data_IF_484481248730
#
_entry.id   IF_484481248730
#
_cell.length_a   1.000
_cell.length_b   1.000
_cell.length_c   1.000
_cell.angle_alpha   90.00
_cell.angle_beta   90.00
_cell.angle_gamma   90.00
#
_symmetry.space_group_name_H-M   'P 1'
#
loop_
_entity.id
_entity.type
_entity.pdbx_description
1 polymer ?
#
# COMPACT_ATOMS: atom_id res chain seq x y z
N UNK A 1 -57.76 -79.05 28.07
CA UNK A 1 -57.62 -78.68 29.59
C UNK A 1 -57.31 -77.35 29.37
N UNK A 2 -58.24 -76.53 30.49
CA UNK A 2 -57.81 -75.08 31.07
C UNK A 2 -56.52 -74.11 30.60
N UNK A 3 -57.63 -73.19 29.84
CA UNK A 3 -57.70 -71.80 30.13
C UNK A 3 -57.09 -71.21 31.15
N UNK A 4 -56.17 -69.95 30.06
CA UNK A 4 -56.97 -68.44 30.49
C UNK A 4 -55.83 -67.23 29.95
N UNK A 5 -56.25 -66.09 29.85
CA UNK A 5 -55.75 -64.93 29.30
C UNK A 5 -54.29 -64.42 29.14
N UNK A 6 -54.48 -63.52 28.18
CA UNK A 6 -53.79 -62.01 27.92
C UNK A 6 -53.58 -61.24 29.00
N UNK A 7 -53.03 -60.15 29.30
CA UNK A 7 -53.45 -58.58 28.59
C UNK A 7 -52.53 -57.85 27.64
N UNK A 8 -52.73 -57.03 27.33
CA UNK A 8 -52.00 -56.04 26.73
C UNK A 8 -51.33 -54.67 27.08
N UNK A 9 -50.05 -54.40 27.16
CA UNK A 9 -49.14 -53.49 27.48
C UNK A 9 -48.75 -52.87 26.01
N UNK A 10 -49.28 -51.50 25.94
CA UNK A 10 -48.41 -50.67 24.39
C UNK A 10 -46.78 -50.29 25.35
N UNK A 11 -46.08 -50.77 25.02
CA UNK A 11 -44.69 -49.93 24.43
C UNK A 11 -44.10 -49.12 23.48
N UNK A 12 -43.76 -47.78 23.50
CA UNK A 12 -43.61 -47.15 22.35
C UNK A 12 -42.35 -47.62 21.78
N UNK A 13 -42.34 -46.93 20.39
CA UNK A 13 -40.89 -47.19 19.08
C UNK A 13 -39.80 -46.02 20.15
N UNK A 14 -38.76 -46.80 20.34
CA UNK A 14 -37.66 -46.27 21.12
C UNK A 14 -37.50 -45.30 19.68
N UNK A 15 -37.14 -44.31 19.90
CA UNK A 15 -36.74 -43.11 18.69
C UNK A 15 -35.08 -43.19 18.79
N UNK A 16 -34.16 -43.57 17.71
CA UNK A 16 -32.98 -44.14 17.44
C UNK A 16 -32.38 -42.86 17.64
N UNK A 17 -31.81 -42.10 18.66
CA UNK A 17 -31.19 -41.30 18.40
C UNK A 17 -29.54 -41.20 17.71
N UNK A 18 -29.24 -40.57 16.61
CA UNK A 18 -28.09 -40.24 15.73
C UNK A 18 -27.37 -39.57 17.26
N UNK A 19 -26.60 -39.77 17.36
CA UNK A 19 -25.49 -38.88 18.50
C UNK A 19 -24.51 -38.61 17.14
N UNK A 20 -24.76 -38.10 16.51
CA UNK A 20 -23.16 -37.54 15.48
C UNK A 20 -22.26 -37.17 16.32
N UNK A 21 -21.33 -38.26 16.47
CA UNK A 21 -20.39 -38.11 17.20
C UNK A 21 -19.30 -37.26 16.64
N UNK A 22 -19.65 -35.98 17.17
CA UNK A 22 -18.02 -35.18 15.96
C UNK A 22 -17.26 -35.40 17.18
N UNK A 23 -16.61 -35.98 15.70
CA UNK A 23 -14.86 -36.49 16.34
C UNK A 23 -14.07 -34.85 15.96
N UNK A 24 -14.29 -34.29 17.04
CA UNK A 24 -13.58 -33.18 17.14
C UNK A 24 -11.86 -33.37 16.43
N UNK A 25 -11.58 -34.08 14.96
CA UNK A 25 -9.92 -33.55 14.66
C UNK A 25 -9.15 -32.59 15.20
N UNK A 26 -8.47 -32.45 16.40
CA UNK A 26 -7.93 -31.42 16.37
C UNK A 26 -7.35 -30.81 15.04
N UNK A 27 -7.57 -29.66 15.26
CA UNK A 27 -7.52 -28.39 13.52
C UNK A 27 -6.07 -28.47 14.57
N UNK A 28 -4.95 -29.24 13.48
CA UNK A 28 -3.85 -28.79 13.63
C UNK A 28 -3.27 -27.23 13.49
N UNK A 29 -2.59 -26.77 14.81
CA UNK A 29 -2.31 -25.39 14.59
C UNK A 29 -1.94 -25.51 13.83
N UNK A 30 -1.63 -23.96 12.92
CA UNK A 30 -1.03 -23.72 11.38
C UNK A 30 0.39 -23.13 12.21
N UNK A 31 1.10 -23.76 11.25
CA UNK A 31 2.65 -22.98 11.74
C UNK A 31 2.66 -21.48 11.80
N UNK A 32 3.05 -20.73 12.19
CA UNK A 32 3.51 -19.40 11.91
C UNK A 32 4.71 -19.06 12.23
N UNK A 33 5.39 -17.65 10.35
CA UNK A 33 6.17 -17.29 11.18
C UNK A 33 5.89 -15.72 11.38
N UNK A 34 7.25 -15.37 12.67
CA UNK A 34 6.75 -14.28 13.04
C UNK A 34 8.27 -13.34 12.60
N UNK A 35 7.85 -12.49 11.61
CA UNK A 35 9.07 -11.37 10.89
C UNK A 35 9.59 -10.82 12.20
N UNK A 36 10.90 -10.11 12.13
CA UNK A 36 11.46 -9.16 12.88
C UNK A 36 10.45 -7.98 12.80
N UNK A 37 9.82 -7.41 12.03
CA UNK A 37 8.37 -6.70 11.64
C UNK A 37 7.41 -6.59 13.19
N UNK A 38 7.59 -7.63 13.34
CA UNK A 38 6.37 -8.09 14.69
C UNK A 38 4.97 -8.57 13.67
N UNK A 39 5.20 -8.83 12.23
CA UNK A 39 3.74 -9.06 11.32
C UNK A 39 4.10 -11.05 11.58
N UNK A 40 3.04 -11.54 11.93
CA UNK A 40 2.52 -13.20 11.69
C UNK A 40 2.38 -13.85 10.26
N UNK A 41 2.81 -15.02 10.18
CA UNK A 41 2.12 -15.30 8.95
C UNK A 41 1.51 -16.90 9.20
N UNK A 42 0.95 -17.03 9.20
CA UNK A 42 -0.18 -18.33 8.80
C UNK A 42 0.34 -19.09 7.61
N UNK A 43 0.16 -20.45 7.86
CA UNK A 43 0.47 -21.24 6.90
C UNK A 43 1.11 -22.61 7.40
N UNK A 44 1.78 -23.37 6.80
CA UNK A 44 2.71 -24.35 6.71
C UNK A 44 3.58 -24.16 6.61
N UNK A 45 4.84 -24.56 7.35
CA UNK A 45 6.60 -24.61 6.76
C UNK A 45 6.80 -26.15 5.96
N UNK A 46 7.17 -25.57 4.51
CA UNK A 46 7.30 -26.96 3.97
C UNK A 46 8.50 -27.27 3.83
N UNK A 47 10.02 -26.56 4.19
CA UNK A 47 11.23 -26.58 3.85
C UNK A 47 11.94 -25.60 5.02
N UNK A 48 12.51 -26.62 5.69
CA UNK A 48 13.50 -25.36 6.67
C UNK A 48 15.43 -25.61 6.17
N UNK A 49 15.92 -24.93 5.30
CA UNK A 49 17.18 -25.21 4.87
C UNK A 49 17.79 -23.87 5.98
N UNK A 50 18.80 -24.85 6.75
CA UNK A 50 19.91 -24.45 7.59
C UNK A 50 20.92 -23.85 7.57
N UNK A 51 21.32 -24.23 6.10
CA UNK A 51 22.82 -24.22 5.69
C UNK A 51 22.98 -22.64 4.74
N UNK A 52 21.37 -22.57 4.13
CA UNK A 52 21.38 -21.24 3.36
C UNK A 52 20.41 -20.68 4.35
N UNK A 53 20.10 -20.73 5.57
CA UNK A 53 19.14 -20.46 6.42
C UNK A 53 18.30 -19.61 5.75
N UNK A 54 17.05 -20.20 5.36
CA UNK A 54 16.13 -19.74 4.92
C UNK A 54 15.17 -20.38 5.14
N UNK A 55 13.81 -20.21 5.46
CA UNK A 55 12.43 -20.96 5.54
C UNK A 55 11.52 -21.38 4.29
N UNK A 56 10.92 -22.03 3.87
CA UNK A 56 10.13 -22.32 3.06
C UNK A 56 8.65 -22.33 4.01
N UNK A 57 7.90 -21.37 3.05
CA UNK A 57 6.19 -21.10 3.69
C UNK A 57 5.11 -21.57 2.76
N UNK A 58 4.37 -22.32 2.76
CA UNK A 58 3.07 -22.23 2.13
C UNK A 58 1.97 -21.67 2.76
N UNK A 59 1.30 -21.06 2.05
CA UNK A 59 -0.07 -21.07 2.40
C UNK A 59 -1.24 -20.96 1.45
N UNK A 60 -2.22 -21.40 1.78
CA UNK A 60 -3.50 -21.48 0.92
C UNK A 60 -4.67 -20.18 0.53
N UNK A 61 -4.16 -19.71 -0.67
CA UNK A 61 -4.65 -18.63 -1.01
C UNK A 61 -5.37 -18.54 -2.30
N UNK A 62 -6.67 -18.81 -1.93
CA UNK A 62 -8.28 -19.20 -3.02
C UNK A 62 -7.68 -20.77 -3.20
N UNK A 63 -7.81 -21.40 -1.96
CA UNK A 63 -7.66 -22.87 -2.09
C UNK A 63 -6.65 -23.57 -3.47
N UNK A 64 -5.84 -22.34 -3.52
CA UNK A 64 -4.07 -23.33 -4.15
C UNK A 64 -3.18 -22.62 -3.12
N UNK A 65 -2.37 -23.53 -3.08
CA UNK A 65 -1.04 -23.50 -2.52
C UNK A 65 -0.40 -22.48 -2.97
N UNK A 66 0.47 -21.57 -2.30
CA UNK A 66 1.60 -20.39 -3.08
C UNK A 66 2.36 -20.72 -1.56
N UNK A 67 3.62 -20.80 -2.23
CA UNK A 67 5.09 -21.14 -1.51
C UNK A 67 5.78 -19.82 -1.83
N UNK A 68 6.15 -19.08 -0.45
CA UNK A 68 7.15 -17.81 -0.42
C UNK A 68 8.61 -18.70 0.64
N UNK A 69 9.75 -17.85 0.43
CA UNK A 69 10.55 -18.35 0.85
C UNK A 69 11.27 -17.14 2.03
N UNK A 70 11.63 -17.67 3.04
CA UNK A 70 11.94 -15.88 4.27
C UNK A 70 13.03 -16.68 4.99
N UNK A 71 14.49 -15.82 4.47
CA UNK A 71 15.57 -15.67 4.93
C UNK A 71 15.30 -15.40 5.96
N UNK A 72 16.33 -16.46 6.72
CA UNK A 72 16.07 -16.16 8.95
C UNK A 72 16.60 -15.03 8.62
N UNK A 73 17.52 -14.15 8.49
CA UNK A 73 17.57 -12.38 8.57
C UNK A 73 16.22 -12.22 8.57
N UNK A 74 14.54 -12.11 8.44
CA UNK A 74 13.91 -11.31 8.60
C UNK A 74 12.45 -12.21 9.37
N UNK A 75 13.44 -13.28 10.02
CA UNK A 75 12.43 -14.07 11.01
C UNK A 75 13.30 -13.68 12.26
N UNK A 76 11.91 -13.12 13.35
CA UNK A 76 12.01 -13.18 14.57
C UNK A 76 11.93 -15.30 15.16
N UNK A 77 10.89 -15.35 14.95
CA UNK A 77 10.37 -16.75 15.46
C UNK A 77 9.66 -17.53 14.66
N UNK A 78 10.28 -18.69 13.98
CA UNK A 78 9.29 -19.96 13.81
C UNK A 78 8.14 -20.93 14.54
N UNK A 79 7.12 -20.65 14.53
CA UNK A 79 6.34 -22.14 15.23
C UNK A 79 5.82 -23.13 14.45
N UNK A 80 5.98 -24.49 14.91
CA UNK A 80 6.22 -25.17 13.78
C UNK A 80 4.76 -26.07 14.86
N UNK A 81 3.66 -26.25 14.34
CA UNK A 81 2.13 -27.08 15.71
C UNK A 81 2.55 -25.94 17.09
N UNK A 82 2.94 -26.71 17.84
CA UNK A 82 3.23 -25.91 19.27
C UNK A 82 4.22 -25.46 19.74
N UNK A 83 5.39 -26.14 19.07
CA UNK A 83 6.64 -25.42 19.29
C UNK A 83 7.59 -24.05 18.86
N UNK A 84 8.00 -23.54 19.51
CA UNK A 84 8.70 -22.09 19.11
C UNK A 84 10.00 -21.90 18.87
N UNK A 85 10.15 -21.52 17.86
CA UNK A 85 12.00 -21.72 17.46
C UNK A 85 12.04 -20.07 17.42
N UNK A 86 12.97 -19.57 18.29
CA UNK A 86 13.60 -17.54 17.80
C UNK A 86 14.51 -18.26 17.15
N UNK A 87 14.87 -18.01 15.89
CA UNK A 87 16.02 -17.18 15.36
C UNK A 87 16.38 -16.21 15.23
N UNK A 88 15.84 -15.04 15.72
CA UNK A 88 16.98 -13.78 15.79
C UNK A 88 16.13 -13.27 16.67
N UNK A 89 16.71 -12.36 17.50
CA UNK A 89 16.25 -11.68 18.89
C UNK A 89 15.22 -10.14 18.17
N UNK A 90 14.03 -9.97 18.64
CA UNK A 90 13.66 -8.77 18.63
C UNK A 90 14.61 -7.90 18.73
N UNK A 91 14.38 -6.66 18.28
CA UNK A 91 15.04 -5.49 18.69
C UNK A 91 14.13 -4.94 19.76
N UNK A 92 15.12 -4.70 20.68
CA UNK A 92 14.30 -4.51 22.36
C UNK A 92 13.52 -3.48 22.17
N UNK A 93 12.48 -3.88 22.62
CA UNK A 93 11.10 -3.44 22.75
C UNK A 93 9.73 -4.30 21.65
N UNK A 94 10.00 -5.41 21.79
CA UNK A 94 9.16 -6.10 21.40
C UNK A 94 8.33 -7.49 22.11
N UNK A 95 8.12 -7.14 23.51
CA UNK A 95 7.34 -8.49 24.12
C UNK A 95 6.50 -7.96 24.61
N UNK A 96 5.29 -8.52 24.66
CA UNK A 96 3.81 -8.94 24.95
C UNK A 96 3.60 -10.48 25.13
N UNK A 97 3.43 -10.93 26.63
CA UNK A 97 3.10 -11.83 27.01
C UNK A 97 2.92 -11.20 28.44
N UNK A 98 1.01 -11.67 28.47
CA UNK A 98 0.81 -11.58 29.96
C UNK A 98 0.90 -12.77 30.67
N UNK A 99 0.68 -12.99 32.26
CA UNK A 99 0.19 -13.73 33.19
C UNK A 99 -0.24 -12.67 34.35
N UNK A 100 -0.65 -13.08 34.85
CA UNK A 100 -2.10 -12.54 36.10
C UNK A 100 -1.13 -12.37 37.01
N UNK A 101 -1.20 -11.14 38.24
CA UNK A 101 -1.77 -11.13 39.21
C UNK A 101 -2.16 -9.48 39.44
N UNK A 102 -4.19 -9.48 40.31
CA UNK A 102 -4.63 -8.21 40.89
C UNK A 102 -3.55 -7.35 41.49
N UNK A 103 -3.84 -5.89 41.22
CA UNK A 103 -4.55 -5.10 41.64
C UNK A 103 -5.15 -3.56 40.94
N UNK A 104 -6.14 -3.18 41.40
CA UNK A 104 -6.35 -2.02 41.10
C UNK A 104 -5.70 -0.72 41.27
N UNK A 105 -5.91 0.14 40.16
CA UNK A 105 -5.89 1.58 39.56
C UNK A 105 -5.83 2.01 38.37
N UNK A 106 -6.45 2.87 37.97
CA UNK A 106 -5.72 4.20 36.56
C UNK A 106 -4.94 3.75 35.49
N UNK A 107 -6.01 4.85 34.25
CA UNK A 107 -5.63 5.10 32.89
C UNK A 107 -5.36 4.57 31.75
N UNK A 108 -5.95 4.75 30.72
CA UNK A 108 -5.96 4.57 29.46
C UNK A 108 -4.76 4.03 28.82
N UNK A 109 -4.40 3.02 28.56
CA UNK A 109 -3.27 2.55 27.44
C UNK A 109 -3.12 3.22 25.92
N UNK A 110 -1.95 3.81 26.20
CA UNK A 110 -1.42 4.99 24.63
C UNK A 110 -0.94 3.33 23.81
N UNK A 111 -1.18 4.25 22.77
CA UNK A 111 -0.61 3.40 21.48
C UNK A 111 0.19 3.01 21.51
N UNK A 112 0.60 1.82 20.79
CA UNK A 112 1.82 0.73 20.27
C UNK A 112 3.15 1.47 20.46
N UNK A 113 4.12 0.95 21.06
CA UNK A 113 5.73 1.43 20.61
C UNK A 113 5.80 1.67 19.31
N UNK A 114 6.21 3.35 19.24
CA UNK A 114 6.56 4.38 17.98
C UNK A 114 8.14 4.15 18.36
N UNK A 115 8.92 3.57 17.39
CA UNK A 115 10.17 3.83 16.98
C UNK A 115 10.93 4.84 17.73
N UNK A 116 11.62 5.23 17.99
CA UNK A 116 12.38 6.82 18.54
C UNK A 116 13.14 6.99 17.49
N UNK A 117 13.44 8.62 17.85
CA UNK A 117 14.15 9.31 16.24
C UNK A 117 15.49 8.20 16.07
N UNK A 118 16.19 8.02 16.90
CA UNK A 118 17.69 7.17 17.51
C UNK A 118 17.22 6.09 16.50
N UNK A 119 16.64 5.03 16.66
CA UNK A 119 16.31 3.70 15.96
C UNK A 119 16.12 4.09 14.57
N UNK A 120 15.72 4.82 14.47
CA UNK A 120 15.27 5.36 12.58
C UNK A 120 15.95 5.74 12.46
N UNK A 121 16.77 6.99 12.53
CA UNK A 121 18.21 7.00 12.03
C UNK A 121 19.38 6.32 12.30
N UNK A 122 19.65 4.99 13.00
CA UNK A 122 20.45 4.02 12.91
C UNK A 122 19.85 3.05 12.19
N UNK A 123 18.43 2.88 12.19
CA UNK A 123 17.64 1.54 10.83
C UNK A 123 17.84 2.34 9.30
N UNK A 124 17.77 3.74 9.19
CA UNK A 124 18.15 4.10 7.94
C UNK A 124 19.70 4.51 7.77
N UNK A 125 20.46 4.24 8.54
CA UNK A 125 21.96 4.51 8.16
C UNK A 125 22.43 2.94 7.49
N UNK A 126 22.11 1.79 8.62
CA UNK A 126 22.01 0.38 8.21
C UNK A 126 21.62 0.20 6.94
N UNK A 127 20.50 0.43 7.13
CA UNK A 127 19.80 0.18 5.24
C UNK A 127 20.58 0.94 4.17
N UNK A 128 20.83 1.91 4.25
CA UNK A 128 21.27 2.63 3.13
C UNK A 128 22.96 2.52 3.30
N UNK A 129 23.57 1.87 3.97
CA UNK A 129 24.58 0.94 3.66
C UNK A 129 25.16 -0.09 3.12
N UNK A 130 23.59 -0.89 2.99
CA UNK A 130 23.67 -2.25 2.56
C UNK A 130 23.31 -2.49 1.96
N UNK A 131 23.38 -3.28 0.29
CA UNK A 131 23.27 -3.67 -1.17
C UNK A 131 21.85 -4.24 -0.37
N UNK A 132 20.54 -3.75 -1.35
CA UNK A 132 19.13 -5.11 -1.22
C UNK A 132 19.78 -6.44 -1.58
N UNK A 133 19.37 -7.41 -0.93
CA UNK A 133 19.49 -9.24 -1.16
C UNK A 133 19.51 -9.06 -2.98
N UNK A 134 18.75 -8.21 -3.65
CA UNK A 134 18.82 -8.80 -4.68
C UNK A 134 19.89 -8.05 -6.14
N UNK A 135 20.64 -7.32 -5.02
CA UNK A 135 21.50 -6.05 -5.90
C UNK A 135 22.35 -6.66 -6.61
N UNK A 136 23.46 -8.01 -6.61
CA UNK A 136 24.34 -8.61 -6.99
C UNK A 136 23.95 -9.06 -7.77
N UNK A 137 22.88 -10.29 -7.47
CA UNK A 137 22.14 -11.15 -8.64
C UNK A 137 21.30 -10.35 -9.95
N UNK A 138 20.78 -8.53 -9.90
CA UNK A 138 20.28 -7.92 -11.08
C UNK A 138 21.59 -7.53 -12.01
N UNK A 139 21.92 -7.37 -13.20
CA UNK A 139 22.53 -7.06 -14.57
C UNK A 139 22.48 -5.79 -14.30
N UNK A 140 23.62 -5.27 -14.35
CA UNK A 140 23.94 -3.92 -15.10
C UNK A 140 23.58 -3.80 -16.71
N UNK A 141 22.30 -3.70 -17.19
CA UNK A 141 21.68 -4.05 -18.36
C UNK A 141 21.61 -2.44 -18.93
N UNK A 142 22.05 -2.03 -19.35
CA UNK A 142 22.14 -0.42 -19.93
C UNK A 142 22.57 0.07 -21.66
N UNK A 143 21.65 0.88 -22.58
CA UNK A 143 22.26 0.85 -23.93
C UNK A 143 24.00 1.57 -24.12
N UNK A 144 24.32 1.00 -24.70
CA UNK A 144 26.05 1.50 -24.83
C UNK A 144 25.98 2.82 -25.11
N UNK A 145 24.74 3.51 -26.24
CA UNK A 145 24.84 4.62 -26.67
C UNK A 145 24.69 5.74 -25.54
N UNK A 146 24.15 5.40 -24.43
CA UNK A 146 23.44 5.95 -23.00
C UNK A 146 24.59 6.86 -22.45
N UNK A 147 24.60 7.90 -22.82
CA UNK A 147 25.34 9.18 -22.14
C UNK A 147 25.07 8.89 -20.77
N UNK A 148 26.20 8.85 -19.94
CA UNK A 148 26.45 8.75 -18.74
C UNK A 148 26.70 9.76 -17.56
N UNK A 149 27.08 10.96 -18.83
CA UNK A 149 27.34 12.30 -17.93
C UNK A 149 26.23 13.13 -17.35
N UNK A 150 25.01 12.19 -17.89
CA UNK A 150 23.23 12.62 -17.68
C UNK A 150 23.74 14.14 -18.21
N UNK A 151 23.51 14.76 -19.03
CA UNK A 151 23.10 16.53 -19.18
C UNK A 151 21.59 16.75 -19.10
N UNK A 152 21.73 17.86 -18.59
CA UNK A 152 20.06 18.18 -18.28
C UNK A 152 19.32 18.54 -19.06
N UNK A 153 19.87 19.50 -20.15
CA UNK A 153 19.46 19.66 -21.21
C UNK A 153 20.24 18.86 -22.48
N UNK A 154 19.46 17.86 -22.69
CA UNK A 154 20.25 17.17 -23.49
C UNK A 154 19.92 17.98 -25.06
N UNK A 155 21.43 17.45 -25.97
CA UNK A 155 21.37 18.20 -27.32
C UNK A 155 20.38 17.01 -28.10
N UNK A 156 19.43 17.81 -29.41
CA UNK A 156 18.80 16.97 -30.24
C UNK A 156 17.52 16.80 -29.72
N UNK A 157 16.81 15.63 -30.45
CA UNK A 157 15.30 15.46 -30.02
C UNK A 157 15.90 14.52 -29.28
N UNK A 158 14.66 13.87 -28.17
CA UNK A 158 14.33 12.95 -27.68
C UNK A 158 14.48 11.72 -28.14
N UNK A 159 15.70 10.88 -27.24
CA UNK A 159 15.81 9.74 -27.41
C UNK A 159 16.16 8.89 -26.12
N UNK A 160 15.72 8.19 -25.53
CA UNK A 160 15.91 7.45 -24.36
C UNK A 160 16.88 6.32 -24.66
N UNK A 161 17.71 5.84 -25.50
CA UNK A 161 18.75 5.13 -25.79
C UNK A 161 20.17 6.36 -25.79
N UNK A 162 20.07 7.28 -25.83
CA UNK A 162 21.21 8.53 -25.68
C UNK A 162 21.02 8.91 -23.91
N UNK A 163 19.84 9.82 -24.01
CA UNK A 163 19.56 10.35 -22.65
C UNK A 163 19.22 9.53 -21.50
N UNK A 164 20.58 9.91 -20.65
CA UNK A 164 19.57 8.93 -18.78
C UNK A 164 18.36 9.42 -18.41
N UNK A 165 18.27 10.59 -18.42
CA UNK A 165 16.56 11.29 -17.82
C UNK A 165 15.58 10.45 -18.66
N UNK A 166 15.93 10.54 -20.06
CA UNK A 166 14.78 9.78 -20.72
C UNK A 166 14.54 8.65 -20.90
N UNK A 167 15.78 8.10 -21.11
CA UNK A 167 15.93 6.38 -20.70
C UNK A 167 15.18 6.05 -19.27
N UNK A 168 15.37 6.72 -18.27
CA UNK A 168 14.68 6.43 -16.86
C UNK A 168 13.19 7.16 -16.81
N UNK A 169 12.81 7.79 -17.49
CA UNK A 169 11.49 8.16 -18.35
C UNK A 169 11.04 7.28 -19.24
N UNK A 170 11.58 6.64 -20.82
CA UNK A 170 10.33 5.76 -21.43
C UNK A 170 10.92 4.26 -21.15
N UNK A 171 12.05 3.76 -20.65
CA UNK A 171 12.47 2.74 -20.49
C UNK A 171 12.20 1.95 -18.83
N UNK A 172 13.07 2.96 -17.95
CA UNK A 172 13.22 2.08 -16.27
C UNK A 172 11.68 2.52 -15.91
N UNK A 173 10.93 3.90 -15.55
CA UNK A 173 9.56 3.87 -15.12
C UNK A 173 8.30 3.13 -15.67
N UNK A 174 8.04 2.34 -16.72
CA UNK A 174 6.79 2.28 -17.28
C UNK A 174 7.18 0.36 -16.85
N UNK A 175 8.40 -0.49 -16.88
CA UNK A 175 8.71 -1.65 -16.75
C UNK A 175 9.38 -1.64 -15.40
N UNK A 176 7.78 -2.98 -14.76
CA UNK A 176 8.94 -3.19 -13.11
C UNK A 176 9.93 -4.44 -13.35
N UNK A 177 9.49 -4.86 -14.46
CA UNK A 177 10.99 -5.96 -14.64
C UNK A 177 12.26 -5.27 -14.96
N UNK A 178 12.16 -3.73 -15.17
CA UNK A 178 13.44 -2.77 -15.10
C UNK A 178 13.83 -1.93 -13.70
N UNK A 179 13.02 -1.88 -12.93
CA UNK A 179 13.00 -0.74 -11.82
C UNK A 179 14.56 -1.53 -11.25
N UNK A 180 14.53 -2.68 -10.95
CA UNK A 180 15.73 -2.97 -10.29
C UNK A 180 16.99 -2.77 -10.93
N UNK A 181 17.39 -2.66 -12.04
CA UNK A 181 18.07 -2.62 -13.06
C UNK A 181 18.34 -1.36 -13.23
N UNK A 182 17.43 -0.27 -13.21
CA UNK A 182 17.65 1.16 -13.33
C UNK A 182 18.18 1.38 -11.65
N UNK A 183 17.86 0.78 -10.61
CA UNK A 183 18.19 1.21 -9.39
C UNK A 183 19.70 1.10 -9.29
N UNK A 184 20.51 -0.37 -10.17
CA UNK A 184 21.75 -0.79 -10.56
C UNK A 184 22.50 0.64 -10.50
N UNK A 185 22.08 0.99 -12.35
CA UNK A 185 22.22 1.67 -12.81
C UNK A 185 22.77 2.95 -12.23
N UNK A 186 21.67 3.35 -11.37
CA UNK A 186 22.39 4.96 -10.29
C UNK A 186 23.06 4.62 -9.59
N UNK A 187 22.93 3.43 -9.16
CA UNK A 187 24.29 3.03 -8.41
C UNK A 187 26.17 3.39 -8.92
N UNK A 188 26.11 2.73 -10.27
CA UNK A 188 26.62 2.47 -11.05
C UNK A 188 27.28 3.76 -11.49
N UNK A 189 26.29 5.12 -11.83
CA UNK A 189 26.55 6.72 -11.60
C UNK A 189 27.12 7.17 -10.43
N UNK A 190 27.03 7.13 -9.12
CA UNK A 190 27.65 7.40 -8.27
C UNK A 190 29.10 6.86 -7.93
N UNK A 191 29.55 6.48 -8.38
CA UNK A 191 30.96 6.18 -8.93
C UNK A 191 31.59 7.17 -10.26
N UNK A 192 30.52 6.86 -11.35
CA UNK A 192 30.87 8.12 -12.49
C UNK A 192 31.39 9.21 -11.87
N UNK A 193 30.34 10.20 -10.90
CA UNK A 193 30.07 11.28 -10.34
C UNK A 193 30.54 11.65 -8.71
N UNK A 194 31.49 10.87 -8.80
CA UNK A 194 32.34 11.09 -7.49
C UNK A 194 32.54 12.63 -7.07
N UNK A 195 33.40 13.09 -8.33
CA UNK A 195 33.84 14.47 -8.32
C UNK A 195 33.04 15.22 -8.57
N UNK A 196 31.46 15.10 -8.96
CA UNK A 196 30.87 16.04 -9.41
C UNK A 196 29.46 16.18 -8.69
N UNK A 197 29.86 17.31 -7.62
CA UNK A 197 28.78 17.05 -6.56
C UNK A 197 27.50 17.65 -6.82
N UNK A 198 27.31 18.08 -7.91
CA UNK A 198 26.09 18.09 -8.37
C UNK A 198 25.09 17.32 -9.11
N UNK A 199 26.10 16.55 -10.23
CA UNK A 199 25.51 15.14 -10.26
C UNK A 199 25.43 14.30 -9.71
N UNK A 200 26.40 14.03 -8.28
CA UNK A 200 26.35 13.09 -7.28
C UNK A 200 24.88 13.64 -6.64
N UNK A 201 24.79 14.68 -6.07
CA UNK A 201 23.18 15.01 -5.61
C UNK A 201 22.24 14.45 -6.29
N UNK A 202 22.52 14.50 -7.68
CA UNK A 202 20.88 14.37 -8.53
C UNK A 202 20.46 12.93 -8.80
N UNK A 203 21.65 12.12 -8.82
CA UNK A 203 22.22 10.56 -8.51
C UNK A 203 21.16 9.99 -7.33
N UNK A 204 22.05 10.61 -6.04
CA UNK A 204 21.15 9.96 -4.66
C UNK A 204 19.82 10.62 -4.70
N UNK A 205 19.25 12.13 -5.35
CA UNK A 205 18.13 11.94 -5.23
C UNK A 205 16.96 10.73 -6.23
N UNK A 206 17.53 10.85 -7.29
CA UNK A 206 16.85 10.01 -8.01
C UNK A 206 16.64 7.76 -7.25
N UNK A 207 18.22 7.84 -6.57
CA UNK A 207 18.32 6.79 -5.78
C UNK A 207 16.95 6.90 -4.94
N UNK A 208 16.55 8.15 -4.02
CA UNK A 208 15.77 8.10 -3.20
C UNK A 208 14.93 8.07 -3.53
N UNK A 209 14.43 8.40 -4.64
CA UNK A 209 13.14 8.49 -5.71
C UNK A 209 13.04 6.87 -5.99
N UNK A 210 13.36 6.17 -6.44
CA UNK A 210 13.36 4.60 -7.50
C UNK A 210 13.48 3.62 -5.83
N UNK A 211 14.26 3.79 -4.67
CA UNK A 211 13.95 2.79 -3.81
C UNK A 211 12.57 3.49 -3.38
N UNK A 212 11.86 4.39 -2.78
CA UNK A 212 10.84 5.06 -3.11
C UNK A 212 9.33 4.67 -3.53
N UNK A 213 9.28 5.01 -5.22
CA UNK A 213 8.50 4.29 -5.55
C UNK A 213 8.56 3.13 -6.97
N UNK A 214 9.78 2.34 -6.77
CA UNK A 214 9.45 0.81 -7.11
C UNK A 214 9.58 0.33 -6.01
N UNK A 215 10.26 0.05 -5.14
CA UNK A 215 10.98 -0.78 -4.34
C UNK A 215 9.92 -0.95 -3.01
N UNK A 216 9.86 0.55 -2.67
CA UNK A 216 9.12 0.83 -1.31
C UNK A 216 9.75 0.88 -0.23
N UNK A 217 10.79 0.99 -0.29
CA UNK A 217 12.16 0.65 0.61
C UNK A 217 12.55 2.26 1.24
N UNK A 218 12.01 2.36 2.19
CA UNK A 218 11.47 3.88 2.69
C UNK A 218 13.20 4.52 3.38
N UNK A 219 13.80 2.91 3.58
CA UNK A 219 14.98 3.13 4.54
C UNK A 219 15.92 3.41 3.53
N UNK A 220 16.27 2.91 2.52
CA UNK A 220 17.05 3.91 1.46
C UNK A 220 16.88 4.31 0.82
N UNK A 221 15.51 4.88 0.83
CA UNK A 221 15.07 6.01 0.53
C UNK A 221 15.39 7.21 1.37
N UNK A 222 14.94 7.08 2.35
CA UNK A 222 15.83 8.06 3.55
C UNK A 222 17.29 8.21 3.22
N UNK A 223 18.08 7.37 3.34
CA UNK A 223 19.20 7.60 2.78
C UNK A 223 19.13 8.23 2.29
N UNK A 224 19.10 7.53 0.84
CA UNK A 224 19.97 9.24 -0.52
C UNK A 224 19.23 10.27 -0.82
N UNK A 225 17.80 10.78 -0.01
CA UNK A 225 17.56 11.77 -0.16
C UNK A 225 17.94 12.85 0.82
N UNK A 226 18.79 12.01 2.31
CA UNK A 226 19.08 12.77 3.54
C UNK A 226 20.50 13.55 2.71
N UNK A 227 20.81 12.33 2.44
CA UNK A 227 22.52 12.35 1.76
C UNK A 227 22.76 14.05 0.51
N UNK A 228 21.50 13.53 -0.64
CA UNK A 228 21.02 15.04 -1.21
C UNK A 228 20.78 15.96 -0.84
N UNK A 229 20.59 16.22 0.67
CA UNK A 229 20.19 17.43 1.62
C UNK A 229 19.09 17.67 1.70
N UNK A 230 18.18 16.70 1.44
CA UNK A 230 16.92 16.98 1.43
C UNK A 230 15.67 17.01 2.73
N UNK A 231 16.78 16.78 3.60
CA UNK A 231 16.24 17.38 5.17
C UNK A 231 16.51 18.41 5.85
N UNK A 232 17.89 19.38 4.79
CA UNK A 232 17.88 20.72 5.23
C UNK A 232 17.11 21.69 4.88
N UNK A 233 17.84 22.70 4.41
CA UNK A 233 17.74 24.15 4.27
C UNK A 233 17.22 24.43 2.14
N UNK A 234 17.44 23.37 1.74
CA UNK A 234 17.36 22.72 -0.08
C UNK A 234 15.67 21.91 0.11
N UNK A 235 14.37 22.72 0.34
CA UNK A 235 13.42 21.89 0.96
C UNK A 235 12.91 21.84 -1.06
N UNK A 236 11.88 20.84 -1.29
CA UNK A 236 11.82 20.06 -2.75
C UNK A 236 10.35 19.47 -2.60
N UNK A 237 9.22 19.63 -2.93
CA UNK A 237 8.32 18.69 -3.22
C UNK A 237 8.53 16.96 -2.93
N UNK A 238 9.99 16.49 -3.11
CA UNK A 238 10.48 15.31 -2.37
C UNK A 238 10.93 15.17 -1.03
N UNK A 239 11.21 16.24 -0.52
CA UNK A 239 11.30 16.58 0.85
C UNK A 239 10.20 15.77 1.68
N UNK A 240 8.93 16.10 1.19
CA UNK A 240 7.10 15.18 1.51
C UNK A 240 7.89 14.15 1.64
N UNK A 241 8.29 13.21 0.51
CA UNK A 241 8.39 12.30 0.24
C UNK A 241 9.56 11.40 1.39
N UNK A 242 10.52 12.07 1.81
CA UNK A 242 11.22 11.97 2.86
C UNK A 242 10.10 11.98 4.37
N UNK A 243 10.10 12.83 4.50
CA UNK A 243 9.08 12.68 5.80
C UNK A 243 7.60 11.22 5.87
N UNK A 244 7.31 11.14 4.78
CA UNK A 244 6.89 9.89 4.23
C UNK A 244 7.37 8.65 4.37
N UNK A 245 8.91 8.35 4.75
CA UNK A 245 9.71 7.45 4.71
C UNK A 245 9.56 7.19 6.14
N UNK A 246 10.29 8.53 7.08
CA UNK A 246 9.75 8.53 8.50
C UNK A 246 8.64 7.81 8.93
N UNK A 247 7.59 8.46 8.70
CA UNK A 247 6.13 7.91 8.91
C UNK A 247 6.21 6.54 8.38
N UNK A 248 6.18 5.65 7.53
CA UNK A 248 6.27 4.55 7.00
C UNK A 248 7.30 3.89 7.85
N UNK A 249 8.66 4.04 8.37
CA UNK A 249 9.50 3.31 9.49
C UNK A 249 8.87 3.25 10.51
N UNK A 250 7.94 4.15 10.93
CA UNK A 250 7.16 3.62 12.23
C UNK A 250 7.44 5.02 13.37
N UNK A 251 7.92 6.04 12.68
CA UNK A 251 7.95 7.17 13.25
C UNK A 251 7.29 8.75 12.86
N UNK A 252 5.67 8.77 13.59
CA UNK A 252 5.39 9.58 12.76
C UNK A 252 5.87 11.32 13.77
N UNK A 253 6.14 10.72 14.50
CA UNK A 253 6.84 12.31 14.93
C UNK A 253 7.88 13.24 14.19
N UNK A 254 9.04 12.55 13.80
CA UNK A 254 9.97 12.73 12.72
C UNK A 254 9.09 13.63 11.40
N UNK A 255 7.89 12.64 10.72
CA UNK A 255 7.47 12.85 9.34
C UNK A 255 6.78 14.49 10.07
N UNK A 256 6.18 14.54 11.08
CA UNK A 256 5.34 15.79 11.08
C UNK A 256 6.20 17.22 11.56
N UNK A 257 7.67 17.14 12.47
CA UNK A 257 8.25 18.31 12.35
C UNK A 257 8.78 18.23 11.16
N UNK A 258 9.55 17.70 10.05
CA UNK A 258 9.03 17.70 8.91
C UNK A 258 8.22 18.62 8.50
N UNK A 259 7.07 18.01 8.02
CA UNK A 259 5.89 18.30 7.45
C UNK A 259 5.91 19.87 7.89
N UNK A 260 5.84 20.10 9.22
CA UNK A 260 5.66 21.51 9.77
C UNK A 260 6.85 22.87 9.09
N UNK A 261 7.68 22.22 8.88
CA UNK A 261 9.00 22.96 8.69
C UNK A 261 8.67 23.44 6.33
N UNK A 262 7.97 22.25 5.70
CA UNK A 262 7.50 22.88 4.52
C UNK A 262 6.58 23.48 4.51
N UNK A 263 6.22 24.30 3.17
CA UNK A 263 5.31 24.83 2.55
C UNK A 263 4.16 24.21 1.89
N UNK A 264 3.02 24.83 2.71
CA UNK A 264 1.65 24.31 2.25
C UNK A 264 1.66 23.48 0.74
N UNK A 265 2.41 22.98 0.09
CA UNK A 265 2.28 22.17 -1.16
C UNK A 265 0.74 21.46 -1.46
N UNK A 266 0.32 20.78 -2.05
CA UNK A 266 -0.59 19.77 -2.60
C UNK A 266 -0.34 18.88 -2.13
N UNK A 267 1.14 18.16 -1.63
CA UNK A 267 1.51 16.66 -1.48
C UNK A 267 1.61 16.71 0.28
N UNK A 268 1.67 17.57 0.94
CA UNK A 268 2.20 17.72 2.33
C UNK A 268 0.60 17.79 2.36
N UNK A 269 -0.85 18.19 2.11
CA UNK A 269 -2.02 18.28 2.34
C UNK A 269 -2.05 16.66 2.09
N UNK A 270 -1.73 15.73 1.48
CA UNK A 270 -1.66 14.46 1.47
C UNK A 270 -1.64 13.76 2.18
N UNK A 271 0.05 13.91 2.82
CA UNK A 271 0.62 12.96 3.38
C UNK A 271 -0.05 13.35 5.21
N UNK A 272 -0.45 14.72 5.55
CA UNK A 272 -1.36 14.84 6.81
C UNK A 272 -2.34 14.01 6.67
N UNK A 273 -3.35 13.61 5.47
CA UNK A 273 -4.23 12.88 5.23
C UNK A 273 -4.14 11.74 5.33
N UNK A 274 -3.09 11.12 4.98
CA UNK A 274 -3.00 9.78 5.00
C UNK A 274 -2.44 9.26 6.54
N UNK A 275 -1.58 10.15 6.97
CA UNK A 275 -1.36 10.08 8.61
C UNK A 275 -2.22 10.02 9.90
N UNK A 276 -3.53 10.60 9.06
CA UNK A 276 -4.91 10.56 9.69
C UNK A 276 -5.13 11.69 10.45
N UNK A 277 -4.39 12.68 10.07
CA UNK A 277 -4.46 14.48 10.38
C UNK A 277 -5.24 14.85 9.68
N UNK A 278 -6.60 14.85 9.86
CA UNK A 278 -7.86 15.07 8.90
C UNK A 278 -7.93 16.47 8.81
N UNK A 279 -7.69 16.99 10.49
CA UNK A 279 -8.44 18.37 10.22
C UNK A 279 -7.26 18.96 9.62
N UNK A 280 -6.09 18.93 10.03
CA UNK A 280 -4.69 19.77 9.49
C UNK A 280 -4.65 19.30 8.33
N UNK A 281 -4.62 18.61 7.58
CA UNK A 281 -5.42 18.18 5.81
C UNK A 281 -6.16 19.53 5.72
N UNK A 282 -7.09 19.41 6.42
CA UNK A 282 -8.64 20.15 5.74
C UNK A 282 -8.15 21.50 5.98
N UNK A 283 -7.20 21.83 7.31
CA UNK A 283 -6.96 23.22 7.44
C UNK A 283 -5.78 24.26 6.39
N UNK A 284 -5.19 23.22 5.93
CA UNK A 284 -3.85 23.58 4.68
C UNK A 284 -4.73 23.14 3.95
N UNK A 285 -5.45 22.96 3.29
CA UNK A 285 -5.94 22.64 1.82
C UNK A 285 -7.17 23.77 1.68
N UNK A 286 -7.71 24.26 2.70
CA UNK A 286 -8.47 25.67 2.64
C UNK A 286 -7.22 26.85 2.48
N UNK A 287 -5.96 27.08 3.32
CA UNK A 287 -5.81 27.70 3.18
C UNK A 287 -4.60 28.02 1.98
N UNK A 288 -4.62 26.69 1.10
CA UNK A 288 -3.88 26.32 -0.19
C UNK A 288 -5.18 26.91 -1.00
N UNK A 289 -6.16 26.98 -1.28
CA UNK A 289 -7.20 27.75 -1.42
C UNK A 289 -7.15 29.42 -2.06
N UNK A 290 -6.91 29.76 -1.26
CA UNK A 290 -6.91 31.16 -0.95
C UNK A 290 -5.21 31.66 -1.91
N UNK A 291 -4.42 30.68 -2.44
CA UNK A 291 -3.65 30.60 -3.18
C UNK A 291 -3.71 30.47 -4.46
N UNK A 292 -4.72 30.73 -5.02
CA UNK A 292 -5.19 30.56 -6.21
C UNK A 292 -5.20 28.87 -7.08
N UNK A 293 -5.54 28.53 -6.12
CA UNK A 293 -5.81 27.06 -6.76
C UNK A 293 -7.00 26.12 -5.97
N UNK A 294 -7.57 26.72 -5.71
CA UNK A 294 -9.44 26.15 -5.51
C UNK A 294 -9.50 24.72 -5.61
N UNK A 295 -9.53 24.64 -7.15
CA UNK A 295 -10.21 23.32 -7.75
C UNK A 295 -9.44 21.98 -6.66
N UNK A 296 -7.53 22.35 -7.03
CA UNK A 296 -6.76 21.34 -6.30
C UNK A 296 -7.10 20.82 -4.76
N UNK A 297 -7.38 22.52 -3.90
CA UNK A 297 -7.32 22.54 -2.57
C UNK A 297 -8.62 21.37 -2.20
N UNK A 298 -10.00 22.11 -2.75
CA UNK A 298 -11.14 21.21 -2.64
C UNK A 298 -10.96 19.85 -2.55
N UNK A 299 -10.67 19.38 -3.74
CA UNK A 299 -10.67 18.12 -4.12
C UNK A 299 -9.12 17.17 -2.92
N UNK A 300 -8.09 17.87 -2.62
CA UNK A 300 -7.64 17.34 -1.27
C UNK A 300 -8.42 17.35 -0.36
N UNK A 301 -8.75 17.97 -0.11
CA UNK A 301 -9.73 18.04 1.57
C UNK A 301 -10.92 17.16 1.32
N UNK A 302 -11.53 16.96 0.00
CA UNK A 302 -12.50 15.65 -0.35
C UNK A 302 -11.76 14.34 -0.12
N UNK A 303 -10.55 14.25 -0.72
CA UNK A 303 -9.55 12.96 -0.42
C UNK A 303 -9.18 12.37 0.80
N UNK A 304 -9.10 13.64 1.67
CA UNK A 304 -8.69 13.48 2.98
C UNK A 304 -9.94 13.34 3.98
N UNK A 305 -11.19 13.88 3.80
CA UNK A 305 -12.28 13.30 4.20
C UNK A 305 -13.07 11.66 3.65
N UNK A 306 -12.59 11.37 2.64
CA UNK A 306 -13.20 10.48 2.26
C UNK A 306 -12.03 9.15 2.91
N UNK A 307 -10.90 9.31 2.83
CA UNK A 307 -9.72 8.31 3.17
C UNK A 307 -10.12 8.42 5.06
N UNK A 308 -10.75 9.52 5.34
CA UNK A 308 -10.80 9.33 7.38
C UNK A 308 -12.52 8.56 6.97
N UNK A 309 -13.15 8.13 6.01
CA UNK A 309 -14.71 7.81 5.84
C UNK A 309 -15.77 8.56 6.39
N UNK A 310 -15.21 9.48 6.02
CA UNK A 310 -16.44 11.21 6.12
C UNK A 310 -17.25 11.25 4.96
N UNK A 311 -17.63 10.37 4.41
CA UNK A 311 -18.38 10.07 3.23
C UNK A 311 -19.06 11.79 2.82
N UNK A 312 -19.75 12.46 3.44
CA UNK A 312 -20.74 13.13 4.34
C UNK A 312 -19.66 14.73 3.53
N UNK A 313 -18.77 15.04 4.38
CA UNK A 313 -17.51 15.85 4.21
C UNK A 313 -16.73 16.01 3.49
N UNK A 314 -16.57 14.86 2.34
CA UNK A 314 -16.00 14.11 1.09
C UNK A 314 -16.55 14.84 0.12
N UNK A 315 -18.11 14.40 0.17
CA UNK A 315 -19.11 14.76 -0.61
C UNK A 315 -18.99 16.48 -1.10
N UNK A 316 -19.17 17.02 0.05
CA UNK A 316 -19.08 18.76 0.16
C UNK A 316 -18.17 19.17 -0.47
N UNK A 317 -17.04 18.99 0.25
CA UNK A 317 -15.76 19.44 -0.63
C UNK A 317 -15.31 18.84 -2.17
N UNK A 318 -16.00 18.04 -2.53
CA UNK A 318 -15.76 17.58 -3.81
C UNK A 318 -17.11 18.62 -5.00
N UNK A 319 -18.22 19.04 -3.97
CA UNK A 319 -19.34 19.33 -4.44
C UNK A 319 -18.49 21.42 -4.76
N UNK A 320 -17.93 21.96 -3.82
CA UNK A 320 -17.13 22.64 -3.91
C UNK A 320 -16.00 23.24 -4.98
N UNK A 321 -15.52 21.77 -5.43
CA UNK A 321 -15.00 22.15 -6.44
C UNK A 321 -15.74 21.74 -7.82
N UNK A 322 -16.92 21.01 -7.64
CA UNK A 322 -17.55 21.46 -8.88
C UNK A 322 -17.73 23.03 -9.42
N UNK A 323 -18.07 23.64 -8.38
CA UNK A 323 -18.33 25.16 -7.91
C UNK A 323 -17.26 25.89 -8.77
N UNK A 324 -16.08 25.31 -9.13
CA UNK A 324 -15.00 26.20 -9.33
C UNK A 324 -14.97 26.72 -11.07
N UNK A 325 -15.17 27.71 -11.78
CA UNK A 325 -14.88 28.25 -12.76
C UNK A 325 -13.95 27.37 -13.42
N UNK A 326 -14.18 26.87 -14.45
CA UNK A 326 -13.11 26.41 -15.34
C UNK A 326 -12.93 27.25 -16.82
N UNK A 327 -12.17 28.76 -16.41
CA UNK A 327 -12.27 29.06 -17.05
C UNK A 327 -10.07 29.77 -17.17
N UNK A 328 -10.25 30.33 -18.09
CA UNK A 328 -8.63 31.20 -18.58
C UNK A 328 -7.79 29.69 -18.29
N UNK A 329 -6.61 30.07 -18.31
CA UNK A 329 -5.28 29.53 -18.35
C UNK A 329 -5.53 28.10 -17.55
N UNK A 330 -6.25 27.78 -16.41
CA UNK A 330 -6.60 26.62 -16.04
C UNK A 330 -8.00 26.05 -16.18
N UNK A 331 -8.45 26.49 -17.24
CA UNK A 331 -9.91 25.49 -17.39
C UNK A 331 -9.19 24.17 -17.81
N UNK A 332 -8.62 23.36 -18.40
CA UNK A 332 -8.08 22.52 -18.65
C UNK A 332 -8.28 21.61 -17.25
N UNK A 333 -7.27 22.09 -16.26
CA UNK A 333 -6.90 21.66 -15.48
C UNK A 333 -8.06 21.75 -14.28
N UNK A 334 -8.82 22.88 -13.85
CA UNK A 334 -10.49 22.48 -13.44
C UNK A 334 -11.11 21.78 -14.00
N UNK A 335 -11.01 21.62 -15.07
CA UNK A 335 -12.04 20.24 -15.96
C UNK A 335 -11.81 18.97 -15.67
N UNK A 336 -10.43 18.88 -15.49
CA UNK A 336 -10.35 17.55 -15.12
C UNK A 336 -10.91 17.10 -14.02
N UNK A 337 -10.24 18.11 -12.66
CA UNK A 337 -10.73 18.12 -11.14
C UNK A 337 -12.31 17.98 -11.16
N UNK A 338 -13.41 18.52 -11.71
CA UNK A 338 -14.33 18.37 -12.07
C UNK A 338 -14.56 16.72 -12.45
N UNK A 339 -13.97 15.94 -13.51
CA UNK A 339 -14.58 14.86 -13.88
C UNK A 339 -14.33 13.97 -12.68
N UNK A 340 -12.88 14.24 -12.05
CA UNK A 340 -12.49 13.78 -10.59
C UNK A 340 -13.94 13.70 -9.70
N UNK A 341 -14.08 14.78 -9.39
CA UNK A 341 -14.71 15.09 -8.01
C UNK A 341 -16.36 14.09 -8.45
N UNK A 342 -16.78 14.64 -9.70
CA UNK A 342 -17.91 13.87 -10.20
C UNK A 342 -18.13 11.86 -9.90
N UNK A 343 -16.62 11.44 -10.05
CA UNK A 343 -16.12 10.36 -9.75
C UNK A 343 -15.92 9.92 -8.63
N UNK A 344 -15.42 10.80 -7.81
CA UNK A 344 -15.35 10.32 -6.93
C UNK A 344 -16.70 10.58 -5.70
N UNK A 345 -17.77 11.39 -6.20
CA UNK A 345 -19.29 11.16 -5.47
C UNK A 345 -19.87 10.20 -5.82
N UNK A 346 -19.87 9.90 -7.14
CA UNK A 346 -20.68 8.62 -7.61
C UNK A 346 -20.06 7.46 -6.98
N UNK A 347 -18.58 7.21 -7.48
CA UNK A 347 -18.10 6.45 -5.91
C UNK A 347 -18.40 6.31 -4.57
N UNK A 348 -18.22 7.16 -3.57
CA UNK A 348 -18.92 7.64 -2.33
C UNK A 348 -20.13 7.03 -2.53
N UNK A 349 -21.36 7.45 -3.43
CA UNK A 349 -22.88 7.34 -3.28
C UNK A 349 -22.70 5.51 -3.43
N UNK A 350 -21.83 5.06 -4.92
CA UNK A 350 -22.03 3.43 -5.37
C UNK A 350 -21.95 2.80 -3.72
N UNK A 351 -21.14 3.26 -3.03
CA UNK A 351 -20.00 2.27 -2.51
C UNK A 351 -21.08 1.81 -1.04
N UNK A 352 -21.33 3.31 -0.48
CA UNK A 352 -22.68 4.07 0.82
C UNK A 352 -23.67 2.69 0.48
N UNK A 353 -24.18 2.46 -0.98
CA UNK A 353 -25.13 1.62 -0.59
C UNK A 353 -24.93 0.46 -0.86
N UNK A 354 -23.41 -0.66 -1.03
CA UNK A 354 -23.45 -1.32 -1.44
C UNK A 354 -23.33 -2.48 -0.95
N UNK A 355 -23.91 -3.85 -0.77
CA UNK A 355 -23.92 -5.06 0.11
C UNK A 355 -22.98 -6.00 -0.92
N UNK A 356 -21.53 -5.98 -0.33
CA UNK A 356 -20.76 -7.23 -0.82
C UNK A 356 -21.88 -8.73 -1.09
N UNK A 357 -22.41 -8.69 -0.46
CA UNK A 357 -23.22 -9.95 -0.06
C UNK A 357 -24.59 -10.27 -1.04
N UNK A 358 -24.83 -8.82 -1.49
CA UNK A 358 -26.03 -8.92 -2.82
C UNK A 358 -25.26 -8.70 -4.27
N UNK A 359 -24.54 -8.76 -4.27
CA UNK A 359 -23.75 -8.64 -5.77
C UNK A 359 -23.33 -10.46 -6.02
N UNK A 360 -24.17 -10.54 -7.21
CA UNK A 360 -24.05 -12.00 -7.47
C UNK A 360 -22.25 -12.31 -7.79
N UNK A 361 -22.25 -14.01 -8.01
CA UNK A 361 -20.85 -14.27 -8.30
C UNK A 361 -21.23 -13.70 -9.82
N UNK A 362 -19.64 -13.36 -10.20
CA UNK A 362 -19.17 -13.26 -11.42
C UNK A 362 -18.14 -12.25 -11.76
N UNK A 363 -17.80 -11.94 -12.89
CA UNK A 363 -16.99 -10.78 -13.33
C UNK A 363 -17.54 -9.99 -14.01
N UNK A 364 -17.22 -8.46 -13.50
CA UNK A 364 -17.76 -7.47 -13.82
C UNK A 364 -16.24 -6.55 -13.99
N UNK A 365 -17.00 -5.24 -15.28
CA UNK A 365 -15.78 -4.35 -15.39
C UNK A 365 -16.63 -3.09 -15.85
N UNK A 366 -15.77 -2.17 -15.81
CA UNK A 366 -15.60 -0.93 -15.60
C UNK A 366 -14.59 -0.15 -15.93
N UNK A 367 -15.04 1.82 -15.97
CA UNK A 367 -13.79 2.20 -16.06
C UNK A 367 -14.10 3.55 -15.66
N UNK A 368 -13.12 4.33 -15.14
CA UNK A 368 -12.79 5.15 -14.68
C UNK A 368 -11.47 6.44 -15.58
N UNK A 369 -11.81 8.06 -14.95
CA UNK A 369 -11.31 9.01 -15.89
C UNK A 369 -9.83 8.77 -14.79
N UNK A 370 -8.56 8.56 -15.05
CA UNK A 370 -7.49 8.48 -14.53
C UNK A 370 -6.48 9.95 -15.26
N UNK A 371 -5.30 9.83 -14.61
CA UNK A 371 -4.20 10.88 -14.84
C UNK A 371 -3.86 11.02 -16.43
N UNK A 372 -3.81 9.96 -17.57
CA UNK A 372 -3.62 10.18 -18.72
C UNK A 372 -4.58 9.31 -19.13
N UNK A 373 -5.56 9.39 -19.06
CA UNK A 373 -7.00 9.06 -20.12
C UNK A 373 -7.89 8.09 -18.77
N UNK A 374 -8.66 7.04 -19.82
CA UNK A 374 -9.20 6.13 -18.81
C UNK A 374 -8.52 5.00 -18.74
N UNK A 375 -8.93 4.74 -17.21
CA UNK A 375 -8.55 3.31 -16.70
C UNK A 375 -9.74 2.23 -16.65
N UNK A 376 -9.53 1.07 -16.66
CA UNK A 376 -10.54 -0.44 -17.24
C UNK A 376 -10.12 -1.23 -16.52
N UNK A 377 -11.42 -1.83 -15.17
CA UNK A 377 -10.63 -2.99 -14.07
C UNK A 377 -11.69 -3.92 -14.81
N UNK A 378 -11.13 -4.87 -14.36
CA UNK A 378 -11.98 -5.83 -14.13
C UNK A 378 -12.06 -6.50 -13.09
N UNK A 379 -13.45 -7.19 -12.22
CA UNK A 379 -13.42 -7.40 -11.05
C UNK A 379 -14.27 -8.69 -10.76
N UNK A 380 -13.39 -9.90 -9.81
CA UNK A 380 -14.39 -10.84 -10.26
C UNK A 380 -15.33 -11.27 -8.26
N UNK A 381 -16.03 -11.54 -7.98
CA UNK A 381 -16.87 -11.71 -6.99
C UNK A 381 -17.07 -13.18 -6.82
N UNK A 382 -17.08 -14.07 -5.48
CA UNK A 382 -17.39 -14.63 -5.46
C UNK A 382 -18.05 -15.24 -3.95
N UNK A 383 -18.78 -15.75 -3.61
CA UNK A 383 -19.33 -15.90 -2.48
C UNK A 383 -19.47 -15.13 -1.62
N UNK A 384 -20.07 -14.07 -2.13
CA UNK A 384 -20.27 -12.38 -1.59
C UNK A 384 -18.89 -11.71 -1.23
N UNK A 385 -17.62 -12.35 -1.84
CA UNK A 385 -16.53 -11.89 -1.78
C UNK A 385 -15.65 -11.34 -3.43
N UNK A 386 -14.90 -10.23 -3.19
CA UNK A 386 -13.86 -9.87 -3.98
C UNK A 386 -12.73 -10.55 -3.98
N UNK A 387 -13.09 -11.55 -5.10
CA UNK A 387 -11.85 -13.26 -5.29
C UNK A 387 -10.78 -11.82 -6.42
N UNK A 388 -10.55 -11.18 -7.16
CA UNK A 388 -9.55 -10.32 -7.56
C UNK A 388 -10.25 -9.00 -8.32
N UNK A 389 -9.29 -8.24 -8.24
CA UNK A 389 -9.43 -7.05 -9.18
C UNK A 389 -8.22 -6.84 -10.06
N UNK A 390 -8.71 -6.43 -11.20
CA UNK A 390 -7.36 -6.35 -12.35
C UNK A 390 -7.35 -5.15 -12.90
N UNK A 391 -6.59 -4.24 -13.05
CA UNK A 391 -6.28 -3.12 -14.21
C UNK A 391 -6.32 -3.84 -15.69
N UNK A 392 -7.34 -3.63 -16.62
CA UNK A 392 -7.47 -4.26 -17.97
C UNK A 392 -6.67 -3.72 -18.70
N UNK A 393 -6.57 -2.10 -18.30
CA UNK A 393 -6.33 -0.93 -19.59
C UNK A 393 -6.22 0.36 -19.03
N UNK A 394 -5.45 1.09 -19.01
CA UNK A 394 -4.97 2.34 -18.91
C UNK A 394 -4.18 2.85 -19.59
N UNK A 395 -3.77 4.22 -19.77
CA UNK A 395 -3.12 5.42 -20.76
C UNK A 395 -1.90 6.00 -19.75
N UNK A 396 -2.10 5.40 -18.52
CA UNK A 396 -0.79 5.90 -17.29
C UNK A 396 0.23 5.84 -17.77
N UNK A 397 1.40 7.26 -17.28
CA UNK A 397 2.59 6.99 -17.96
C UNK A 397 3.51 7.18 -17.06
N UNK A 398 3.00 6.92 -15.57
CA UNK A 398 4.13 7.18 -14.38
C UNK A 398 3.80 6.38 -13.07
N UNK A 399 4.31 5.91 -12.08
CA UNK A 399 3.55 5.35 -10.71
C UNK A 399 3.13 3.78 -11.71
N UNK A 400 3.46 2.87 -11.69
CA UNK A 400 2.87 2.13 -12.28
C UNK A 400 2.86 0.67 -10.88
N UNK A 401 2.77 1.21 -9.41
CA UNK A 401 3.18 0.62 -8.48
C UNK A 401 1.42 1.09 -8.18
N UNK A 402 0.82 1.45 -8.44
CA UNK A 402 -0.94 2.58 -8.23
C UNK A 402 -1.29 0.88 -8.92
N UNK A 403 -1.40 0.19 -9.91
CA UNK A 403 -1.55 -0.48 -10.54
C UNK A 403 -1.82 -1.98 -10.21
N UNK A 404 -0.75 -2.25 -9.34
CA UNK A 404 -0.67 -3.12 -8.63
C UNK A 404 -1.31 -3.10 -7.24
N UNK A 405 -0.37 -2.24 -6.77
CA UNK A 405 -0.83 -2.31 -4.93
C UNK A 405 -2.26 -1.63 -4.75
N UNK A 406 -3.35 -1.15 -5.65
CA UNK A 406 -4.77 -0.44 -5.37
C UNK A 406 -5.31 -1.72 -5.30
N UNK A 407 -5.68 -2.39 -6.37
CA UNK A 407 -5.70 -3.79 -6.35
C UNK A 407 -6.19 -4.10 -5.38
N UNK A 408 -4.47 -5.14 -5.08
CA UNK A 408 -4.20 -5.65 -4.08
C UNK A 408 -4.85 -5.28 -2.60
N UNK A 409 -4.96 -3.69 -2.17
CA UNK A 409 -5.52 -3.43 -0.86
C UNK A 409 -7.07 -3.53 -1.11
N UNK A 410 -7.68 -3.17 -2.37
CA UNK A 410 -9.07 -3.57 -2.40
C UNK A 410 -10.05 -5.18 -2.42
N UNK A 411 -8.91 -6.24 -2.41
CA UNK A 411 -8.44 -7.59 -2.57
C UNK A 411 -8.72 -7.97 -0.78
N UNK A 412 -7.64 -7.04 -0.10
CA UNK A 412 -7.18 -7.55 0.85
C UNK A 412 -8.29 -6.46 1.94
N UNK A 413 -8.68 -6.03 2.04
CA UNK A 413 -9.69 -5.13 2.61
C UNK A 413 -11.05 -5.61 2.10
N UNK A 414 -11.21 -6.12 1.39
CA UNK A 414 -12.72 -6.59 0.74
C UNK A 414 -13.72 -5.25 0.11
N UNK A 415 -13.14 -4.49 -0.24
CA UNK A 415 -13.84 -3.03 -0.34
C UNK A 415 -12.79 -1.62 -0.55
N UNK A 416 -13.55 -0.70 -0.83
CA UNK A 416 -12.74 0.43 -1.35
C UNK A 416 -12.88 1.64 -0.37
N UNK A 417 -13.15 1.60 0.73
CA UNK A 417 -13.62 2.21 2.02
C UNK A 417 -12.16 2.39 2.58
N UNK A 418 -11.04 3.36 2.95
CA UNK A 418 -10.39 3.25 3.37
C UNK A 418 -8.99 3.02 2.98
N UNK A 419 -8.79 2.58 1.48
CA UNK A 419 -7.63 2.49 0.61
C UNK A 419 -7.03 3.63 0.81
N UNK A 420 -5.82 3.54 1.24
CA UNK A 420 -4.53 4.48 0.69
C UNK A 420 -4.35 4.65 -0.90
N UNK A 421 -4.50 5.75 -0.92
CA UNK A 421 -4.12 6.21 -2.57
C UNK A 421 -2.38 6.14 -2.21
N UNK A 422 -2.17 5.55 -3.13
CA UNK A 422 -0.70 5.35 -3.74
C UNK A 422 0.04 7.21 -4.05
N UNK A 423 1.15 7.30 -3.04
CA UNK A 423 1.74 8.71 -3.50
C UNK A 423 2.14 9.03 -4.54
N UNK A 424 2.21 9.86 -4.91
CA UNK A 424 2.36 10.45 -6.71
C UNK A 424 1.65 10.00 -7.51
N UNK A 425 0.35 9.10 -7.12
CA UNK A 425 -0.36 7.67 -8.30
C UNK A 425 -1.60 8.35 -7.45
N UNK A 426 -2.27 9.39 -7.13
CA UNK A 426 -3.86 9.39 -6.43
C UNK A 426 -4.76 9.11 -7.28
N UNK A 427 -4.24 10.11 -8.58
CA UNK A 427 -5.27 10.10 -9.58
C UNK A 427 -5.74 8.80 -10.17
N UNK A 428 -4.60 7.87 -10.05
CA UNK A 428 -4.75 6.86 -10.99
C UNK A 428 -5.27 5.37 -9.84
N UNK A 429 -4.84 5.97 -8.58
CA UNK A 429 -5.38 5.04 -7.66
C UNK A 429 -7.03 5.58 -7.10
N UNK A 430 -7.43 6.33 -7.29
CA UNK A 430 -9.21 6.92 -7.48
C UNK A 430 -9.72 6.55 -8.37
N UNK A 431 -9.05 6.24 -9.88
CA UNK A 431 -9.50 5.82 -10.81
C UNK A 431 -9.86 3.94 -10.44
N UNK A 432 -8.84 3.47 -10.07
CA UNK A 432 -9.03 2.19 -9.80
C UNK A 432 -10.13 1.72 -8.83
N UNK A 433 -10.24 2.52 -7.62
CA UNK A 433 -11.10 2.41 -6.34
C UNK A 433 -12.18 2.80 -7.51
N UNK A 434 -12.73 3.64 -7.77
CA UNK A 434 -13.76 3.87 -8.50
C UNK A 434 -14.51 3.16 -9.87
N UNK A 435 -13.61 2.74 -10.50
CA UNK A 435 -14.00 1.85 -11.30
C UNK A 435 -14.45 0.44 -10.93
N UNK A 436 -14.06 0.33 -9.69
CA UNK A 436 -13.79 -1.35 -8.90
C UNK A 436 -15.40 -0.71 -8.25
N UNK A 437 -15.68 0.03 -7.58
CA UNK A 437 -17.38 0.25 -7.09
C UNK A 437 -18.66 0.22 -8.36
N UNK A 438 -17.88 0.68 -9.09
CA UNK A 438 -18.98 1.03 -10.69
C UNK A 438 -18.95 -0.41 -11.14
N UNK A 439 -18.01 -1.39 -11.34
CA UNK A 439 -17.97 -2.84 -11.72
C UNK A 439 -18.84 -3.68 -10.48
N UNK A 440 -18.69 -3.50 -9.26
CA UNK A 440 -19.24 -4.01 -8.41
C UNK A 440 -21.14 -4.00 -8.34
N UNK A 441 -21.28 -2.33 -8.02
CA UNK A 441 -22.72 -2.19 -8.87
C UNK A 441 -23.32 -2.63 -9.79
N UNK A 442 -22.74 -3.19 -10.94
CA UNK A 442 -23.04 -4.06 -12.30
C UNK A 442 -23.82 -5.52 -11.63
N UNK A 443 -23.48 -6.24 -10.73
CA UNK A 443 -23.65 -7.20 -9.85
C UNK A 443 -24.71 -7.56 -8.93
N UNK A 444 -24.61 -6.08 -8.57
CA UNK A 444 -26.29 -6.31 -7.56
C UNK A 444 -27.10 -6.25 -7.60
N UNK A 445 -27.77 -7.70 -7.57
CA UNK A 445 -29.35 -7.92 -7.65
C UNK A 445 -30.26 -7.05 -6.83
N UNK A 446 -31.07 -6.36 -6.69
CA UNK A 446 -32.26 -6.13 -6.07
C UNK A 446 -33.37 -6.77 -5.80
N UNK A 447 -33.46 -6.76 -4.48
CA UNK A 447 -33.93 -8.21 -3.44
C UNK A 447 -35.76 -7.63 -4.23
N UNK A 448 -36.10 -8.80 -4.40
CA UNK A 448 -37.24 -9.25 -4.54
C UNK A 448 -38.04 -9.55 -3.80
#
# INVERSE_FOLDING_TARGET
>A
MVVFCAPRSLSRPAMLAFVLLLIATPIASADVIELLSGAKVDGKVTDIDKAAKKVTFERLLGGRPYSRVYPYSQIHAVTLGTKRYILNEKPVGSSTTGSSTSSKTTKRPRSGNRRTKADIESLIDQLGRTPPDWYESTPLDYPQTLDLSWPQKPPGQWNAQKNMGQYIWDVINPNPGRWRGGIRLMHHLLKHHENDSAKLNRVMGELGRMYHDFEEDYGRAAFWWRRAGLDGARQSPQSVKLARCFWKLGNKNMAVEMLNRLPAWSNTIKLWADMGETDKAIQLAEAFAGGGYPDMAYLYAGDACRIAGDSRKATSYYEKVLKVPATGRQAQRVQRNHSRARANIDGIRIFDSLDLKRVADGTYRDHSPAYAGELHVEVAVRGGRIESVKVTSHKEKQFYSAISDTPRQIVEKQGVKGIDAVSGATITSEAIINATARALSKGTVSGD
#
